data_IF_369348255990
#
_entry.id   IF_369348255990
#
_cell.length_a   1.000
_cell.length_b   1.000
_cell.length_c   1.000
_cell.angle_alpha   90.00
_cell.angle_beta   90.00
_cell.angle_gamma   90.00
#
_symmetry.space_group_name_H-M   'P 1'
#
loop_
_entity.id
_entity.type
_entity.pdbx_description
1 polymer ?
#
# COMPACT_ATOMS: atom_id res chain seq x y z
N UNK A 1 5.01 21.50 2.99
CA UNK A 1 4.74 20.42 2.22
C UNK A 1 3.54 20.36 1.83
N UNK A 2 2.48 20.49 0.62
CA UNK A 2 1.48 20.35 0.52
C UNK A 2 0.84 19.45 0.91
N UNK A 3 -0.62 19.52 0.98
CA UNK A 3 -1.89 18.18 1.76
C UNK A 3 -1.31 17.39 1.00
N UNK A 4 -1.71 17.08 -0.16
CA UNK A 4 -1.40 16.07 -1.27
C UNK A 4 -0.22 15.38 -1.20
N UNK A 5 1.12 16.17 -1.03
CA UNK A 5 2.26 15.23 -0.86
C UNK A 5 2.28 15.11 0.69
N UNK A 6 2.20 15.12 1.58
CA UNK A 6 1.72 14.28 2.50
C UNK A 6 1.04 13.34 2.71
N UNK A 7 0.28 13.26 2.40
CA UNK A 7 -0.79 12.36 2.13
C UNK A 7 0.05 11.22 1.47
N UNK A 8 0.84 11.31 0.56
CA UNK A 8 1.58 10.67 -0.37
C UNK A 8 2.77 9.86 0.44
N UNK A 9 3.13 10.82 1.21
CA UNK A 9 4.53 10.21 2.03
C UNK A 9 3.94 9.31 3.18
N UNK A 10 2.68 9.61 3.77
CA UNK A 10 2.12 8.70 4.29
C UNK A 10 1.84 7.49 3.84
N UNK A 11 1.49 7.60 2.86
CA UNK A 11 0.76 6.08 1.74
C UNK A 11 1.75 5.67 1.70
N UNK A 12 3.08 6.07 1.36
CA UNK A 12 4.61 5.49 0.91
C UNK A 12 4.91 4.92 2.67
N UNK A 13 4.17 5.56 3.44
CA UNK A 13 5.24 5.22 5.26
C UNK A 13 4.15 3.89 5.31
N UNK A 14 3.18 3.96 4.97
CA UNK A 14 2.28 2.43 5.42
C UNK A 14 2.70 0.99 4.24
N UNK A 15 3.16 1.29 3.91
CA UNK A 15 4.01 0.65 2.77
C UNK A 15 4.95 -0.80 3.59
N UNK A 16 5.98 -0.23 4.12
CA UNK A 16 6.90 -0.87 5.23
C UNK A 16 6.26 -1.94 5.56
N UNK A 17 5.26 -2.05 6.62
CA UNK A 17 4.54 -2.52 7.65
C UNK A 17 3.72 -3.69 6.76
N UNK A 18 3.39 -3.19 5.28
CA UNK A 18 2.54 -3.70 4.71
C UNK A 18 3.41 -5.55 4.05
N UNK A 19 4.55 -5.07 4.11
CA UNK A 19 5.11 -5.96 3.19
C UNK A 19 5.37 -7.38 3.80
N UNK A 20 5.57 -7.06 5.07
CA UNK A 20 6.13 -8.34 5.43
C UNK A 20 4.41 -9.11 5.73
N UNK A 21 3.16 -9.32 5.28
CA UNK A 21 2.13 -9.61 6.02
C UNK A 21 1.53 -10.93 4.82
N UNK A 22 2.59 -10.36 3.66
CA UNK A 22 2.82 -11.81 2.14
C UNK A 22 2.68 -13.45 3.29
N UNK A 23 4.28 -13.20 3.77
CA UNK A 23 4.98 -13.86 4.26
C UNK A 23 4.37 -14.20 5.58
N UNK A 24 3.82 -13.58 6.50
CA UNK A 24 3.07 -13.91 7.67
C UNK A 24 2.07 -14.59 7.01
N UNK A 25 1.30 -14.25 5.91
CA UNK A 25 -0.18 -15.00 6.25
C UNK A 25 -0.03 -16.52 5.19
N UNK A 26 1.34 -16.42 4.58
CA UNK A 26 1.85 -17.79 4.00
C UNK A 26 2.10 -18.81 5.24
N UNK A 27 3.25 -18.15 6.17
CA UNK A 27 3.16 -18.85 7.38
C UNK A 27 2.05 -19.47 8.07
N UNK A 28 1.70 -18.32 8.63
CA UNK A 28 0.18 -18.74 9.59
C UNK A 28 -0.69 -19.77 8.63
N UNK A 29 -0.64 -19.48 7.55
CA UNK A 29 -1.77 -21.01 6.65
C UNK A 29 -1.42 -21.62 6.68
N UNK A 30 0.04 -21.58 5.95
CA UNK A 30 0.62 -23.43 5.85
C UNK A 30 0.58 -24.10 6.84
N UNK A 31 1.45 -23.35 8.43
CA UNK A 31 0.81 -24.25 9.80
C UNK A 31 -0.36 -24.86 10.23
N UNK A 32 -1.11 -24.20 9.26
CA UNK A 32 -2.78 -25.01 9.95
C UNK A 32 -3.04 -26.59 9.87
N UNK A 33 -3.77 -26.80 10.77
CA UNK A 33 -4.05 -28.33 10.77
C UNK A 33 -4.16 -29.45 9.23
N UNK A 34 -5.10 -28.41 8.96
CA UNK A 34 -5.80 -28.97 7.17
C UNK A 34 -4.70 -28.85 6.31
N UNK A 35 -3.54 -28.53 6.79
CA UNK A 35 -2.37 -28.10 5.54
C UNK A 35 -0.83 -29.05 5.96
N UNK A 36 -0.15 -28.46 6.12
CA UNK A 36 0.95 -29.38 6.63
C UNK A 36 1.05 -29.17 8.17
N UNK A 37 0.13 -28.79 9.06
CA UNK A 37 0.29 -29.12 10.75
C UNK A 37 1.09 -28.85 11.36
N UNK A 38 1.63 -27.58 11.30
CA UNK A 38 2.73 -26.92 11.91
C UNK A 38 2.70 -25.93 12.66
N UNK A 39 1.94 -26.43 14.05
CA UNK A 39 1.84 -24.54 15.04
C UNK A 39 3.10 -23.84 15.03
N UNK A 40 4.02 -24.35 15.04
CA UNK A 40 5.41 -23.78 15.33
C UNK A 40 5.38 -22.61 13.92
N UNK A 41 5.06 -23.12 12.86
CA UNK A 41 4.81 -22.18 11.19
C UNK A 41 3.62 -21.34 11.45
N UNK A 42 2.61 -21.79 12.42
CA UNK A 42 1.56 -21.07 12.17
C UNK A 42 1.41 -19.88 13.15
N UNK A 43 2.12 -19.99 14.75
CA UNK A 43 2.21 -18.56 15.42
C UNK A 43 3.64 -18.09 14.93
N UNK A 44 4.24 -18.07 14.02
CA UNK A 44 5.17 -17.18 13.54
C UNK A 44 4.88 -16.37 12.69
N UNK A 45 3.62 -16.70 11.75
CA UNK A 45 2.89 -15.78 11.13
C UNK A 45 1.87 -15.26 11.94
N UNK A 46 1.08 -15.65 13.01
CA UNK A 46 0.22 -15.21 13.68
C UNK A 46 0.89 -14.14 14.43
N UNK A 47 2.15 -13.99 14.62
CA UNK A 47 3.06 -13.04 15.45
C UNK A 47 2.86 -12.09 15.32
N UNK A 48 3.14 -11.60 13.78
CA UNK A 48 2.77 -10.39 13.32
C UNK A 48 1.30 -9.92 12.70
N UNK A 49 0.28 -10.66 12.85
CA UNK A 49 -0.73 -10.49 12.46
C UNK A 49 -1.45 -9.33 13.78
N UNK A 50 -1.21 -10.72 14.76
CA UNK A 50 -1.24 -9.91 16.56
C UNK A 50 -0.82 -8.68 16.71
N UNK A 51 0.96 -8.23 16.18
CA UNK A 51 0.97 -7.36 16.60
C UNK A 51 1.00 -6.08 15.55
N UNK A 52 0.18 -5.80 14.47
CA UNK A 52 0.47 -5.33 13.65
C UNK A 52 -0.27 -3.78 13.87
N UNK A 53 -0.95 -3.29 14.71
CA UNK A 53 -0.75 -2.46 15.19
C UNK A 53 0.24 -1.84 15.52
N UNK A 54 1.35 -2.35 16.09
CA UNK A 54 2.49 -2.07 16.39
C UNK A 54 3.38 -1.72 15.56
N UNK A 55 3.56 -2.64 14.34
CA UNK A 55 4.17 -2.48 13.45
C UNK A 55 4.38 -1.21 12.63
N UNK A 56 2.93 -1.24 12.21
CA UNK A 56 2.26 0.29 11.35
C UNK A 56 2.99 1.44 12.90
N UNK A 57 2.64 1.47 13.70
CA UNK A 57 3.33 2.56 14.61
C UNK A 57 4.86 2.70 14.24
N UNK A 58 5.51 1.51 14.24
CA UNK A 58 7.11 2.03 13.48
C UNK A 58 7.07 2.38 12.73
N UNK A 59 6.96 1.57 11.89
CA UNK A 59 6.97 1.59 10.21
C UNK A 59 6.86 3.15 9.67
N UNK A 60 5.42 3.61 10.33
CA UNK A 60 4.85 5.05 9.71
C UNK A 60 5.91 6.56 10.55
N UNK A 61 6.71 5.80 11.49
CA UNK A 61 7.30 6.73 11.99
C UNK A 61 8.29 6.87 11.37
N UNK A 62 9.47 5.84 10.87
CA UNK A 62 10.46 5.64 10.19
C UNK A 62 10.10 6.35 8.57
N UNK A 63 9.08 5.66 7.85
CA UNK A 63 8.51 6.36 6.89
C UNK A 63 8.37 7.85 6.61
N UNK A 64 7.86 8.52 7.84
CA UNK A 64 7.75 9.68 7.99
C UNK A 64 9.03 10.68 8.61
N UNK A 65 9.67 10.27 9.26
CA UNK A 65 10.79 10.63 9.78
C UNK A 65 12.00 11.35 8.30
N UNK A 66 13.12 11.78 8.91
CA UNK A 66 13.67 12.81 7.28
C UNK A 66 14.79 11.67 6.94
N UNK A 67 15.07 10.85 7.43
CA UNK A 67 16.50 9.84 7.33
C UNK A 67 15.90 8.09 7.77
N UNK A 68 14.77 8.42 7.86
CA UNK A 68 14.42 6.93 8.03
C UNK A 68 14.84 6.05 9.54
N UNK A 69 15.66 6.73 10.29
CA UNK A 69 16.06 6.02 11.57
C UNK A 69 15.58 5.39 12.64
N UNK A 70 16.40 4.64 12.98
CA UNK A 70 15.72 3.49 14.11
C UNK A 70 15.21 3.83 14.92
N UNK A 71 15.55 5.20 15.76
CA UNK A 71 14.97 5.80 16.92
C UNK A 71 13.42 6.44 16.71
N UNK A 72 13.46 6.93 15.37
CA UNK A 72 11.82 7.05 15.03
C UNK A 72 10.97 5.78 15.32
N UNK A 73 11.55 4.40 14.89
CA UNK A 73 10.71 3.45 15.08
C UNK A 73 10.32 3.47 16.65
N UNK A 74 11.29 3.23 17.13
CA UNK A 74 11.21 2.98 18.83
C UNK A 74 10.49 4.03 19.29
N UNK A 75 10.36 5.00 18.95
CA UNK A 75 9.23 6.12 19.50
C UNK A 75 7.74 6.08 18.99
N UNK A 76 7.58 5.18 17.86
CA UNK A 76 6.74 4.90 17.16
C UNK A 76 5.77 3.86 18.41
N UNK A 77 6.83 2.70 18.72
CA UNK A 77 6.51 1.60 19.75
C UNK A 77 6.15 2.50 21.04
N UNK A 78 6.58 3.20 21.65
CA UNK A 78 6.14 3.53 22.56
C UNK A 78 5.49 5.23 22.49
N UNK A 79 5.03 5.45 21.53
CA UNK A 79 3.63 6.08 21.45
C UNK A 79 2.39 5.34 21.30
N UNK A 80 2.31 3.65 20.95
CA UNK A 80 1.69 3.49 20.50
C UNK A 80 1.29 2.52 22.39
N UNK A 81 2.56 2.09 23.16
CA UNK A 81 2.00 1.53 24.28
C UNK A 81 1.17 2.81 25.38
N UNK A 82 2.29 3.99 25.31
CA UNK A 82 1.40 5.11 26.14
C UNK A 82 0.03 5.10 25.62
N UNK A 83 -0.35 5.88 24.60
CA UNK A 83 -1.43 5.64 23.99
C UNK A 83 -2.85 4.60 24.25
N UNK A 84 -2.48 3.23 24.04
CA UNK A 84 -3.13 2.12 24.11
C UNK A 84 -3.43 2.29 25.85
N UNK A 85 -2.45 2.21 26.60
CA UNK A 85 -2.37 1.99 28.11
C UNK A 85 -3.08 3.38 28.57
N UNK A 86 -3.17 4.30 28.22
CA UNK A 86 -3.19 5.74 29.01
C UNK A 86 -4.76 5.95 28.65
N UNK A 87 -5.56 5.87 27.04
CA UNK A 87 -6.48 5.99 26.90
C UNK A 87 -7.37 4.73 27.51
N UNK A 88 -6.86 3.59 27.41
CA UNK A 88 -7.74 2.75 28.36
C UNK A 88 -8.14 2.81 29.97
N UNK A 89 -7.57 3.23 30.69
CA UNK A 89 -7.90 3.71 32.15
C UNK A 89 -8.77 4.70 31.92
N UNK A 90 -8.99 5.48 31.05
CA UNK A 90 -10.23 6.32 31.16
C UNK A 90 -11.72 5.24 30.54
N UNK A 91 -11.69 4.35 29.40
CA UNK A 91 -12.37 3.66 29.10
C UNK A 91 -11.77 2.49 28.40
N UNK A 92 -11.66 1.31 29.09
CA UNK A 92 -11.63 -0.29 28.94
C UNK A 92 -11.69 -0.74 27.74
N UNK A 93 -12.99 -0.25 26.88
CA UNK A 93 -14.12 -0.54 25.30
C UNK A 93 -13.43 -0.02 24.33
N UNK A 94 -12.53 0.91 24.79
CA UNK A 94 -11.58 1.63 23.46
C UNK A 94 -10.89 0.79 23.07
N UNK A 95 -11.01 0.45 21.19
CA UNK A 95 -10.31 -0.53 20.65
C UNK A 95 -9.62 0.71 19.57
N UNK A 96 -8.91 1.01 19.40
CA UNK A 96 -8.29 1.76 18.42
C UNK A 96 -7.70 1.19 17.17
N UNK A 97 -7.36 -0.63 17.41
CA UNK A 97 -6.36 -1.35 16.39
C UNK A 97 -5.59 -0.65 15.55
N UNK A 98 -5.72 -0.44 14.57
CA UNK A 98 -4.73 -0.08 13.56
C UNK A 98 -4.45 1.32 13.71
N UNK A 99 -5.60 1.91 14.21
CA UNK A 99 -5.62 3.94 13.95
C UNK A 99 -4.84 4.06 15.08
N UNK A 100 -4.91 3.16 16.47
CA UNK A 100 -3.60 3.36 17.28
C UNK A 100 -2.21 3.67 17.14
N UNK A 101 -1.98 2.36 16.25
CA UNK A 101 -0.55 2.78 15.18
C UNK A 101 -0.69 3.29 14.74
N UNK A 102 -1.19 3.97 13.35
CA UNK A 102 -1.25 5.32 12.58
C UNK A 102 -1.29 6.71 13.66
N UNK A 103 -1.49 6.81 14.45
CA UNK A 103 -1.55 8.18 15.16
C UNK A 103 -0.83 7.98 15.99
N UNK A 104 0.17 6.74 16.47
CA UNK A 104 1.23 6.81 17.04
C UNK A 104 2.57 6.99 16.03
N UNK A 105 2.33 6.60 14.76
CA UNK A 105 3.50 6.59 14.61
C UNK A 105 3.22 7.71 13.17
N UNK A 106 2.57 8.55 13.19
CA UNK A 106 2.70 9.52 12.86
C UNK A 106 3.24 11.00 13.56
N UNK A 107 2.54 10.76 15.14
CA UNK A 107 3.27 11.61 16.38
C UNK A 107 4.59 11.44 16.14
N UNK A 108 5.17 9.83 15.99
CA UNK A 108 6.51 9.70 16.51
C UNK A 108 7.16 9.64 15.34
N UNK A 109 7.04 10.42 13.76
CA UNK A 109 7.59 10.33 12.90
C UNK A 109 8.17 12.30 12.79
N UNK A 110 6.88 13.05 13.09
CA UNK A 110 6.75 14.50 13.68
C UNK A 110 7.47 14.51 14.59
N UNK A 111 7.80 14.22 15.83
CA UNK A 111 8.54 14.20 17.22
C UNK A 111 9.74 13.98 16.83
N UNK A 112 10.53 12.76 15.52
CA UNK A 112 11.73 12.69 15.28
C UNK A 112 11.85 13.94 14.46
N UNK A 113 11.44 14.13 13.67
CA UNK A 113 12.13 15.54 12.23
C UNK A 113 12.04 16.71 13.35
N UNK A 114 11.38 16.90 14.85
CA UNK A 114 11.08 17.88 15.41
C UNK A 114 12.27 18.05 16.27
N UNK A 115 12.78 17.01 17.33
CA UNK A 115 13.58 16.75 18.23
C UNK A 115 14.98 15.95 18.05
N UNK A 116 15.02 15.40 16.89
CA UNK A 116 16.08 14.55 16.92
C UNK A 116 17.60 15.00 17.27
N UNK A 117 17.62 16.61 16.92
CA UNK A 117 18.94 17.54 16.79
C UNK A 117 18.89 18.31 18.46
N UNK A 118 17.86 18.11 18.70
CA UNK A 118 18.05 19.36 20.21
C UNK A 118 19.01 18.85 21.16
N UNK A 119 19.55 20.11 21.93
CA UNK A 119 20.53 19.87 22.75
C UNK A 119 19.69 20.40 23.75
N UNK A 120 19.94 19.22 25.27
CA UNK A 120 19.56 19.98 26.37
C UNK A 120 20.54 20.17 27.35
N UNK A 121 20.44 21.33 28.45
CA UNK A 121 21.06 21.50 29.47
C UNK A 121 22.23 20.49 30.23
N UNK A 122 23.25 20.65 30.21
CA UNK A 122 24.38 19.36 30.24
C UNK A 122 24.06 18.27 31.39
N UNK A 123 23.07 19.04 32.54
CA UNK A 123 22.39 17.63 33.36
C UNK A 123 21.05 16.62 33.31
N UNK A 124 20.85 17.08 32.05
CA UNK A 124 19.49 16.17 30.92
C UNK A 124 20.96 15.86 29.40
N UNK A 125 22.07 16.18 29.36
CA UNK A 125 22.16 16.25 28.38
C UNK A 125 22.77 14.80 27.51
N UNK A 126 22.85 13.72 28.61
CA UNK A 126 22.15 12.03 28.33
C UNK A 126 20.86 12.00 27.30
N UNK A 127 19.68 12.50 27.65
CA UNK A 127 18.23 12.61 26.65
C UNK A 127 18.47 13.73 25.50
N UNK A 128 19.58 14.11 25.32
CA UNK A 128 19.81 15.37 24.33
C UNK A 128 19.71 14.58 22.46
N UNK A 129 19.74 14.82 21.47
CA UNK A 129 19.48 14.19 20.48
C UNK A 129 18.36 13.63 19.76
N UNK A 130 18.52 12.05 19.30
CA UNK A 130 17.69 11.05 19.09
C UNK A 130 17.43 10.39 20.18
N UNK A 131 17.53 10.63 21.10
CA UNK A 131 17.54 9.98 22.80
C UNK A 131 16.15 10.69 23.29
N UNK A 132 16.05 12.12 22.92
CA UNK A 132 14.48 12.64 23.08
C UNK A 132 13.70 12.26 22.82
N UNK A 133 13.67 11.86 21.32
CA UNK A 133 12.37 11.53 20.42
C UNK A 133 10.97 10.57 21.12
N UNK A 134 11.95 9.30 21.64
CA UNK A 134 10.51 8.65 22.76
C UNK A 134 10.55 9.16 23.44
N UNK A 135 10.94 10.17 23.97
CA UNK A 135 10.52 11.00 25.67
C UNK A 135 9.06 11.46 25.37
N UNK A 136 9.75 12.74 24.11
CA UNK A 136 8.95 13.91 23.83
C UNK A 136 7.34 13.34 22.96
N UNK A 137 7.60 12.24 22.34
CA UNK A 137 6.25 11.45 21.86
C UNK A 137 5.93 10.93 22.57
N UNK A 138 5.93 10.20 23.56
CA UNK A 138 5.16 9.75 25.19
C UNK A 138 4.47 10.90 25.65
N UNK A 139 5.22 12.11 26.01
CA UNK A 139 4.38 13.10 26.33
C UNK A 139 3.58 13.71 25.46
N UNK A 140 3.50 14.33 24.14
CA UNK A 140 2.74 14.25 23.47
C UNK A 140 1.30 13.35 23.73
N UNK A 141 1.93 11.68 22.98
CA UNK A 141 1.19 10.80 23.00
C UNK A 141 0.08 11.38 24.54
N UNK A 142 0.28 11.03 25.63
CA UNK A 142 -0.12 11.24 27.06
C UNK A 142 -1.49 12.21 26.66
N UNK A 143 -1.04 13.68 25.82
CA UNK A 143 -2.59 14.33 25.33
C UNK A 143 -3.35 13.95 24.12
N UNK A 144 -2.59 13.34 23.58
CA UNK A 144 -3.54 12.51 22.66
C UNK A 144 -4.45 11.18 23.37
N UNK A 145 -3.86 10.60 24.00
CA UNK A 145 -4.38 9.55 25.14
C UNK A 145 -5.62 10.29 25.98
N UNK A 146 -5.24 10.97 26.30
CA UNK A 146 -6.06 11.93 27.38
C UNK A 146 -7.44 11.99 26.40
N UNK A 147 -7.42 13.09 24.89
CA UNK A 147 -8.22 13.31 24.18
C UNK A 147 -8.95 11.75 23.46
N UNK A 148 -8.19 11.03 23.15
CA UNK A 148 -8.88 9.57 22.43
C UNK A 148 -9.79 8.72 23.25
N UNK A 149 -9.57 9.13 24.99
CA UNK A 149 -10.25 8.66 26.33
C UNK A 149 -11.93 8.46 25.91
N UNK A 150 -11.88 10.27 25.77
CA UNK A 150 -13.20 10.59 25.59
C UNK A 150 -13.51 11.09 24.23
N UNK A 151 -13.09 10.54 23.07
CA UNK A 151 -13.59 11.51 21.96
C UNK A 151 -13.54 10.00 21.10
N UNK A 152 -12.49 9.12 21.48
CA UNK A 152 -12.49 7.62 20.40
C UNK A 152 -13.51 6.80 20.40
N UNK A 153 -14.64 6.57 21.84
CA UNK A 153 -15.61 5.76 21.72
C UNK A 153 -16.58 6.43 20.81
N UNK A 154 -16.96 8.06 20.74
CA UNK A 154 -18.19 8.47 19.47
C UNK A 154 -17.33 8.14 18.04
N UNK A 155 -16.18 8.00 17.94
CA UNK A 155 -15.81 7.72 16.63
C UNK A 155 -15.64 5.99 16.33
N UNK A 156 -15.66 5.10 17.45
CA UNK A 156 -15.74 3.90 17.11
C UNK A 156 -17.07 3.62 17.11
N UNK A 157 -18.36 4.02 18.23
CA UNK A 157 -19.82 3.70 17.52
C UNK A 157 -19.92 4.11 15.89
N UNK A 158 -19.39 5.62 15.79
CA UNK A 158 -19.57 5.49 14.40
C UNK A 158 -19.59 4.72 13.09
N UNK A 159 -17.96 3.94 13.75
CA UNK A 159 -17.51 2.83 12.96
C UNK A 159 -18.38 1.66 12.51
N UNK A 160 -18.93 1.46 13.79
CA UNK A 160 -19.67 0.52 14.05
C UNK A 160 -20.77 0.65 13.65
N UNK A 161 -21.71 1.73 13.97
CA UNK A 161 -22.93 1.64 13.09
C UNK A 161 -22.82 1.95 11.89
N UNK A 162 -21.84 2.19 11.13
CA UNK A 162 -22.05 2.25 9.50
C UNK A 162 -21.28 1.44 9.11
N UNK A 163 -20.28 0.70 9.82
CA UNK A 163 -19.86 -0.95 9.41
C UNK A 163 -22.01 -2.55 9.88
N UNK A 164 -22.25 -2.01 10.36
CA UNK A 164 -23.36 -2.73 10.61
C UNK A 164 -24.10 -2.64 9.83
N UNK A 165 -24.67 -1.03 9.54
CA UNK A 165 -25.28 -0.29 8.19
C UNK A 165 -24.84 -1.20 7.15
N UNK A 166 -23.80 -1.02 6.51
CA UNK A 166 -23.42 -2.10 5.58
C UNK A 166 -23.88 -3.36 5.38
N UNK A 167 -23.56 -4.12 6.61
CA UNK A 167 -23.55 -5.64 6.86
C UNK A 167 -24.78 -5.77 6.47
N UNK A 168 -25.59 -5.35 7.54
CA UNK A 168 -27.40 -5.85 7.38
C UNK A 168 -27.81 -5.03 5.73
N UNK A 169 -27.05 -4.45 5.05
CA UNK A 169 -27.80 -4.07 3.58
C UNK A 169 -27.61 -4.84 2.62
N UNK A 170 -27.00 -6.24 2.52
CA UNK A 170 -27.14 -7.21 1.83
C UNK A 170 -26.16 -6.71 0.77
N UNK A 171 -26.65 -7.03 -0.55
CA UNK A 171 -26.68 -7.24 -1.56
C UNK A 171 -26.11 -5.33 -2.33
N UNK A 172 -26.62 -4.10 -1.54
CA UNK A 172 -25.73 -2.92 -1.24
C UNK A 172 -24.85 -2.73 -0.74
N UNK A 173 -25.11 -2.94 0.78
CA UNK A 173 -23.77 -3.19 1.38
C UNK A 173 -22.71 -3.91 0.91
N UNK A 174 -22.75 -5.05 0.20
CA UNK A 174 -21.82 -5.57 -0.29
C UNK A 174 -20.73 -4.86 -1.59
N UNK A 175 -21.45 -3.77 -2.50
CA UNK A 175 -21.49 -2.78 -3.27
C UNK A 175 -20.69 -1.80 -2.58
N UNK A 176 -21.11 -1.16 -1.98
CA UNK A 176 -20.78 -0.38 -1.28
C UNK A 176 -19.32 -0.38 -0.65
N UNK A 177 -19.08 -1.32 0.02
CA UNK A 177 -17.88 -1.90 0.71
C UNK A 177 -16.75 -2.22 -0.36
N UNK A 178 -16.81 -2.89 -1.70
CA UNK A 178 -16.34 -3.14 -2.67
C UNK A 178 -15.52 -1.89 -3.46
N UNK A 179 -16.76 -0.70 -3.68
CA UNK A 179 -16.49 0.17 -4.05
C UNK A 179 -15.66 1.14 -3.32
N UNK A 180 -16.26 1.61 -2.33
CA UNK A 180 -15.24 1.98 -1.46
C UNK A 180 -13.71 1.94 -1.06
N UNK A 181 -13.74 0.30 -0.95
CA UNK A 181 -12.32 -0.32 -0.58
C UNK A 181 -11.43 0.11 -1.72
N UNK A 182 -11.90 0.07 -2.48
CA UNK A 182 -11.00 0.58 -4.16
C UNK A 182 -10.65 2.29 -4.18
N UNK A 183 -12.05 2.89 -4.16
CA UNK A 183 -12.12 4.42 -3.95
C UNK A 183 -11.45 4.91 -3.02
N UNK A 184 -10.65 4.55 -1.51
CA UNK A 184 -10.27 4.62 -0.46
C UNK A 184 -8.75 4.40 -0.78
N UNK A 185 -8.23 3.61 -1.78
CA UNK A 185 -6.29 3.13 -2.16
C UNK A 185 -5.94 4.17 -2.33
N UNK A 186 -6.13 5.44 -2.94
CA UNK A 186 -4.93 7.03 -3.37
C UNK A 186 -4.49 7.69 -1.80
N UNK A 187 -5.51 6.92 -1.16
CA UNK A 187 -5.60 7.11 0.65
C UNK A 187 -4.62 7.31 1.72
N UNK A 188 -4.73 5.75 1.40
CA UNK A 188 -4.52 4.33 2.18
C UNK A 188 -5.53 4.30 2.88
N UNK A 189 -6.77 4.87 2.92
CA UNK A 189 -7.90 4.80 3.78
C UNK A 189 -8.54 3.35 3.15
N UNK A 190 -8.19 2.58 2.69
CA UNK A 190 -9.10 1.30 2.10
C UNK A 190 -8.39 0.35 3.48
N UNK A 191 -7.74 0.44 4.07
CA UNK A 191 -7.33 -0.54 5.19
C UNK A 191 -7.81 -0.33 6.86
N UNK A 192 -8.44 1.04 6.87
CA UNK A 192 -9.66 1.76 7.90
C UNK A 192 -10.87 0.79 7.56
N UNK A 193 -11.09 0.63 6.22
CA UNK A 193 -12.83 -0.17 6.04
C UNK A 193 -12.58 -1.34 6.67
N UNK A 194 -11.57 -2.02 5.72
CA UNK A 194 -10.42 -3.46 6.05
C UNK A 194 -10.68 -4.17 7.28
N UNK A 195 -10.28 -3.28 8.50
CA UNK A 195 -10.00 -3.16 9.67
C UNK A 195 -10.78 -3.37 10.96
N UNK A 196 -12.61 -3.01 10.04
CA UNK A 196 -13.60 -3.35 10.75
C UNK A 196 -13.89 -4.32 9.96
N UNK A 197 -14.12 -4.62 8.87
CA UNK A 197 -14.93 -5.83 8.05
C UNK A 197 -14.24 -7.00 8.35
N UNK A 198 -12.56 -7.39 8.06
CA UNK A 198 -11.88 -8.28 8.09
C UNK A 198 -12.09 -8.86 9.64
N UNK A 199 -11.91 -7.83 10.89
CA UNK A 199 -11.82 -8.36 12.18
C UNK A 199 -12.34 -7.80 13.15
N UNK A 200 -13.18 -6.71 12.63
CA UNK A 200 -14.02 -6.67 13.86
C UNK A 200 -15.84 -6.90 13.77
N UNK A 201 -16.24 -7.02 12.25
CA UNK A 201 -17.42 -7.60 12.05
C UNK A 201 -17.89 -9.04 12.58
N UNK A 202 -18.77 -8.94 13.39
CA UNK A 202 -19.46 -10.74 13.34
C UNK A 202 -18.77 -11.69 14.61
N UNK A 203 -19.63 -12.05 15.38
CA UNK A 203 -19.03 -12.92 15.76
C UNK A 203 -19.16 -14.26 15.15
N UNK A 204 -18.56 -15.41 15.49
CA UNK A 204 -18.34 -17.10 15.56
C UNK A 204 -18.01 -17.29 16.94
N UNK A 205 -18.48 -18.52 17.24
CA UNK A 205 -17.94 -19.35 18.31
C UNK A 205 -17.26 -20.85 17.68
N UNK A 206 -15.89 -21.13 17.68
CA UNK A 206 -15.21 -22.00 17.33
C UNK A 206 -15.95 -23.57 17.92
N UNK A 207 -15.08 -24.39 16.72
CA UNK A 207 -15.28 -25.64 17.08
C UNK A 207 -14.77 -26.18 18.63
N UNK A 208 -13.57 -25.10 18.80
CA UNK A 208 -13.14 -25.22 20.44
C UNK A 208 -13.48 -24.41 21.48
N UNK A 209 -14.72 -23.86 21.38
CA UNK A 209 -15.32 -22.83 22.44
C UNK A 209 -15.12 -21.16 22.44
N UNK A 210 -13.71 -21.21 21.26
CA UNK A 210 -12.93 -19.53 21.09
C UNK A 210 -13.98 -18.82 20.63
N UNK A 211 -14.34 -17.43 21.19
CA UNK A 211 -15.15 -16.49 20.22
C UNK A 211 -14.02 -16.08 19.03
N UNK A 212 -14.81 -15.78 18.23
CA UNK A 212 -13.76 -15.28 16.52
C UNK A 212 -14.71 -13.89 16.17
N UNK A 213 -14.13 -12.71 15.99
CA UNK A 213 -14.81 -11.58 15.72
C UNK A 213 -14.32 -11.86 14.11
N UNK A 214 -15.00 -10.68 13.40
CA UNK A 214 -14.35 -10.37 11.76
C UNK A 214 -14.77 -11.29 10.39
N UNK A 215 -14.89 -10.55 9.56
CA UNK A 215 -15.46 -11.77 8.08
C UNK A 215 -13.81 -12.66 8.27
N UNK A 216 -12.90 -12.19 8.22
CA UNK A 216 -11.46 -12.93 7.82
C UNK A 216 -11.59 -13.96 8.99
N UNK A 217 -11.25 -13.23 10.08
CA UNK A 217 -11.37 -14.30 11.08
C UNK A 217 -12.25 -15.69 11.36
N UNK A 218 -13.67 -15.10 11.15
CA UNK A 218 -14.74 -16.00 11.35
C UNK A 218 -14.50 -16.85 10.03
N UNK A 219 -14.27 -17.08 8.71
CA UNK A 219 -13.60 -17.42 7.82
C UNK A 219 -12.56 -18.59 8.24
N UNK A 220 -11.56 -18.50 8.82
CA UNK A 220 -10.42 -19.05 9.35
C UNK A 220 -10.93 -20.07 10.10
N UNK A 221 -11.97 -19.42 11.11
CA UNK A 221 -12.28 -20.36 12.22
C UNK A 221 -13.46 -21.31 11.53
N UNK A 222 -13.80 -21.67 10.22
CA UNK A 222 -14.61 -22.28 9.76
C UNK A 222 -16.24 -21.93 9.74
N UNK A 223 -16.37 -20.55 10.26
CA UNK A 223 -17.57 -20.22 9.90
C UNK A 223 -18.15 -20.14 8.29
N UNK A 224 -19.30 -20.97 7.98
CA UNK A 224 -20.00 -20.93 6.77
C UNK A 224 -20.55 -19.82 5.79
N UNK A 225 -20.83 -18.84 6.89
CA UNK A 225 -21.30 -17.95 6.58
C UNK A 225 -20.14 -16.26 6.39
N UNK A 226 -18.69 -16.99 6.31
CA UNK A 226 -17.91 -15.73 6.49
C UNK A 226 -17.24 -15.56 5.31
N UNK A 227 -16.28 -14.67 4.77
CA UNK A 227 -15.67 -14.59 3.35
C UNK A 227 -16.56 -13.38 2.70
N UNK A 228 -17.75 -12.97 3.36
CA UNK A 228 -18.14 -12.12 2.29
C UNK A 228 -18.03 -10.83 1.83
N UNK A 229 -17.03 -10.39 2.79
CA UNK A 229 -16.35 -8.97 1.89
C UNK A 229 -15.10 -9.52 1.83
N UNK A 230 -14.34 -10.24 1.34
CA UNK A 230 -13.64 -10.66 1.15
C UNK A 230 -13.36 -11.83 -0.44
N UNK A 231 -14.43 -12.83 -0.83
CA UNK A 231 -14.79 -13.63 -2.09
C UNK A 231 -14.45 -12.57 -3.14
N UNK A 232 -15.39 -11.76 -3.50
CA UNK A 232 -15.44 -10.16 -4.38
C UNK A 232 -13.65 -9.96 -4.98
N UNK A 233 -12.68 -10.41 -4.31
CA UNK A 233 -11.72 -9.73 -4.48
C UNK A 233 -11.21 -10.28 -5.55
N UNK A 234 -11.26 -12.00 -5.49
CA UNK A 234 -10.93 -12.77 -6.42
C UNK A 234 -11.02 -12.67 -7.63
N UNK A 235 -12.32 -12.53 -8.20
CA UNK A 235 -12.52 -12.37 -9.75
C UNK A 235 -11.55 -10.98 -10.30
N UNK A 236 -11.90 -10.02 -9.23
CA UNK A 236 -10.82 -8.65 -9.80
C UNK A 236 -9.61 -8.80 -9.28
N UNK A 237 -8.68 -9.34 -8.69
CA UNK A 237 -7.38 -9.10 -8.70
C UNK A 237 -6.78 -10.94 -9.45
N UNK A 238 -7.27 -11.32 -9.54
CA UNK A 238 -6.74 -13.07 -10.53
C UNK A 238 -7.12 -12.10 -11.93
N UNK A 239 -8.29 -11.83 -12.21
CA UNK A 239 -8.40 -11.76 -13.68
C UNK A 239 -8.84 -10.16 -14.33
N UNK A 240 -9.61 -9.67 -13.84
CA UNK A 240 -9.74 -8.29 -14.54
C UNK A 240 -9.06 -7.68 -14.47
N UNK A 241 -7.88 -7.56 -13.30
CA UNK A 241 -6.78 -6.66 -13.57
C UNK A 241 -5.79 -7.07 -14.28
N UNK A 242 -5.57 -8.48 -14.28
CA UNK A 242 -4.91 -9.02 -15.81
C UNK A 242 -5.65 -8.68 -17.19
N UNK A 243 -6.96 -8.99 -17.36
CA UNK A 243 -7.71 -8.60 -18.86
C UNK A 243 -7.62 -6.93 -18.93
N UNK A 244 -7.62 -6.18 -17.82
CA UNK A 244 -7.40 -4.59 -17.78
C UNK A 244 -5.84 -4.53 -18.63
N UNK A 245 -4.96 -5.23 -18.03
CA UNK A 245 -3.76 -4.73 -18.35
C UNK A 245 -3.73 -5.75 -19.91
N UNK A 246 -3.94 -6.75 -20.49
CA UNK A 246 -4.18 -7.18 -21.76
C UNK A 246 -4.96 -5.90 -22.47
N UNK A 247 -5.96 -5.33 -22.17
CA UNK A 247 -6.40 -4.18 -22.63
C UNK A 247 -5.43 -3.19 -22.77
N UNK A 248 -4.92 -2.38 -21.84
CA UNK A 248 -3.99 -1.80 -21.95
C UNK A 248 -2.89 -1.84 -22.96
N UNK A 249 -2.77 -3.34 -23.42
CA UNK A 249 -0.72 -3.39 -24.08
C UNK A 249 -1.72 -3.60 -25.13
N UNK A 250 -3.40 -4.20 -25.97
CA UNK A 250 -3.29 -4.00 -27.14
C UNK A 250 -3.54 -2.87 -27.57
N UNK A 251 -4.13 -2.27 -26.21
CA UNK A 251 -4.40 -0.23 -27.16
C UNK A 251 -2.98 0.77 -26.86
N UNK A 252 -2.27 0.60 -26.91
CA UNK A 252 -0.82 0.71 -26.28
C UNK A 252 -0.16 1.21 -28.18
N UNK A 253 0.27 2.59 -28.92
CA UNK A 253 1.33 2.40 -30.12
C UNK A 253 1.65 1.53 -30.37
N UNK A 254 2.06 1.20 -31.34
CA UNK A 254 2.25 0.01 -31.75
C UNK A 254 4.25 0.07 -31.63
N UNK A 255 4.64 1.13 -31.62
CA UNK A 255 5.97 1.63 -31.38
C UNK A 255 6.29 1.09 -30.12
N UNK A 256 5.06 1.33 -29.08
CA UNK A 256 5.44 1.33 -27.77
C UNK A 256 5.35 0.03 -26.99
N UNK A 257 4.33 -1.00 -27.53
CA UNK A 257 3.82 -2.14 -27.35
C UNK A 257 4.80 -2.65 -26.62
N UNK A 258 6.43 -2.81 -27.45
CA UNK A 258 7.56 -3.79 -26.57
C UNK A 258 7.80 -3.42 -25.45
N UNK A 259 7.69 -2.30 -24.85
CA UNK A 259 8.05 -1.29 -23.55
C UNK A 259 7.31 -1.64 -22.86
N UNK A 260 5.67 -1.30 -23.17
CA UNK A 260 4.70 -1.56 -22.11
C UNK A 260 4.97 -3.32 -21.76
N UNK A 261 4.80 -3.92 -22.73
CA UNK A 261 4.21 -4.87 -22.36
C UNK A 261 4.54 -6.02 -21.32
N UNK A 262 6.24 -5.61 -21.23
CA UNK A 262 6.71 -6.47 -20.63
C UNK A 262 6.96 -5.91 -18.53
N UNK A 263 6.55 -4.58 -18.62
CA UNK A 263 5.95 -3.84 -17.41
C UNK A 263 4.67 -4.42 -16.97
N UNK A 264 3.58 -4.73 -17.75
CA UNK A 264 2.48 -4.75 -17.50
C UNK A 264 1.91 -6.32 -17.43
N UNK A 265 2.85 -7.18 -17.91
CA UNK A 265 2.61 -8.77 -18.04
C UNK A 265 2.92 -9.03 -16.21
N UNK A 266 4.39 -8.38 -16.20
CA UNK A 266 5.02 -8.24 -14.75
C UNK A 266 3.77 -8.30 -13.45
N UNK A 267 3.43 -6.89 -13.69
CA UNK A 267 2.26 -6.34 -12.29
C UNK A 267 1.11 -7.23 -12.49
N UNK A 268 0.69 -7.50 -13.90
CA UNK A 268 -0.47 -8.07 -13.59
C UNK A 268 -0.29 -9.70 -13.23
N UNK A 269 1.17 -10.04 -13.44
CA UNK A 269 1.37 -11.51 -12.77
C UNK A 269 1.43 -11.23 -11.25
N UNK A 270 1.88 -10.30 -10.76
CA UNK A 270 2.00 -9.76 -9.37
C UNK A 270 0.23 -10.37 -8.90
N UNK A 271 -0.34 -9.17 -9.83
CA UNK A 271 -1.78 -9.07 -9.02
C UNK A 271 -2.20 -10.65 -8.87
N UNK A 272 -1.97 -11.30 -10.08
CA UNK A 272 -2.86 -12.66 -10.46
C UNK A 272 -1.87 -13.48 -9.38
N UNK A 273 -1.25 -13.81 -8.87
CA UNK A 273 -0.13 -14.63 -8.00
C UNK A 273 -0.46 -14.15 -6.46
N UNK A 274 -0.26 -13.21 -6.41
CA UNK A 274 -0.36 -12.46 -4.81
C UNK A 274 -1.70 -11.33 -4.49
N UNK A 275 -2.04 -10.88 -5.52
CA UNK A 275 -2.91 -10.26 -5.72
C UNK A 275 -2.69 -8.89 -5.21
N UNK A 276 -1.39 -8.64 -5.30
CA UNK A 276 -1.07 -6.77 -5.06
C UNK A 276 -1.09 -6.11 -6.21
N UNK A 277 -2.38 -5.10 -5.86
CA UNK A 277 -2.69 -4.32 -7.29
C UNK A 277 -2.36 -3.09 -7.30
N UNK A 278 -1.61 -2.86 -6.88
CA UNK A 278 -1.34 -1.34 -6.46
C UNK A 278 -0.10 -0.99 -7.62
N UNK A 279 0.65 -1.74 -8.23
CA UNK A 279 1.81 -1.44 -8.69
C UNK A 279 0.79 -1.59 -10.03
N UNK A 280 -0.32 -1.94 -10.50
CA UNK A 280 -0.98 -2.00 -11.41
C UNK A 280 -1.90 -0.81 -11.79
N UNK A 281 -2.38 -0.33 -10.87
CA UNK A 281 -3.75 0.38 -10.12
C UNK A 281 -2.99 1.40 -10.38
N UNK A 282 -1.87 2.39 -9.98
CA UNK A 282 -1.41 3.17 -10.56
C UNK A 282 -0.74 3.51 -11.32
N UNK A 283 -0.53 2.66 -12.51
CA UNK A 283 -0.50 3.18 -13.76
C UNK A 283 -1.66 3.59 -14.47
N UNK A 284 -2.35 3.42 -14.15
CA UNK A 284 -3.86 4.06 -14.83
C UNK A 284 -4.52 5.07 -13.82
N UNK A 285 -4.78 4.69 -12.66
CA UNK A 285 -5.71 5.47 -11.51
C UNK A 285 -5.31 6.96 -11.55
N UNK A 286 -4.34 7.53 -12.29
CA UNK A 286 -3.86 9.09 -12.39
C UNK A 286 -4.03 9.48 -13.33
N UNK A 287 -3.59 8.92 -15.05
CA UNK A 287 -3.28 9.05 -16.09
C UNK A 287 -5.07 8.78 -17.10
N UNK A 288 -5.85 7.86 -16.26
CA UNK A 288 -7.33 8.19 -16.93
C UNK A 288 -8.00 7.35 -15.46
N UNK A 289 -8.43 8.69 -14.82
CA UNK A 289 -9.41 8.61 -13.55
C UNK A 289 -10.48 8.00 -13.93
N UNK A 290 -11.13 7.48 -14.95
CA UNK A 290 -12.73 7.21 -15.63
C UNK A 290 -12.36 5.67 -15.39
N UNK A 291 -11.16 4.75 -16.10
CA UNK A 291 -11.47 3.75 -15.57
C UNK A 291 -10.96 3.17 -14.39
N UNK A 292 -10.29 3.79 -13.83
CA UNK A 292 -10.47 3.81 -11.92
C UNK A 292 -11.67 3.76 -11.58
N UNK A 293 -12.51 4.59 -11.82
CA UNK A 293 -13.98 4.48 -11.40
C UNK A 293 -14.56 3.69 -11.70
N UNK A 294 -14.63 3.06 -12.85
CA UNK A 294 -14.75 1.98 -13.56
C UNK A 294 -13.87 0.65 -12.71
N UNK A 295 -13.04 0.20 -12.55
CA UNK A 295 -12.55 -0.61 -11.49
C UNK A 295 -13.09 -0.52 -9.73
N UNK A 296 -13.24 0.61 -9.61
CA UNK A 296 -13.76 0.22 -8.22
C UNK A 296 -15.01 0.12 -8.11
N UNK A 297 -16.56 0.37 -9.42
CA UNK A 297 -17.54 -0.22 -9.43
C UNK A 297 -17.74 -1.72 -9.66
N UNK A 298 -16.54 -1.90 -10.62
CA UNK A 298 -16.62 -3.34 -11.28
C UNK A 298 -15.96 -4.52 -9.90
N UNK A 299 -15.94 -3.70 -8.84
CA UNK A 299 -15.40 -4.26 -7.59
C UNK A 299 -16.16 -4.50 -6.64
N UNK A 300 -16.73 -3.56 -6.76
CA UNK A 300 -18.20 -3.59 -5.65
C UNK A 300 -19.43 -5.08 -6.32
N UNK A 301 -19.26 -4.94 -7.79
CA UNK A 301 -20.22 -5.79 -8.64
C UNK A 301 -19.86 -6.63 -8.32
N UNK A 302 -18.37 -7.34 -8.21
CA UNK A 302 -18.24 -8.68 -7.99
C UNK A 302 -18.13 -9.01 -6.60
N UNK A 303 -18.20 -8.34 -5.36
CA UNK A 303 -18.67 -8.91 -4.15
C UNK A 303 -20.39 -8.97 -4.21
N UNK A 304 -20.69 -8.33 -5.00
CA UNK A 304 -22.32 -8.55 -5.26
C UNK A 304 -22.95 -9.95 -5.40
N UNK A 305 -21.80 -10.02 -6.94
CA UNK A 305 -22.34 -11.50 -7.78
C UNK A 305 -21.81 -12.73 -6.81
N UNK A 306 -20.85 -12.97 -6.20
CA UNK A 306 -19.79 -13.79 -5.67
C UNK A 306 -20.80 -14.06 -4.11
N UNK A 307 -21.02 -12.53 -3.58
CA UNK A 307 -22.30 -13.47 -2.40
C UNK A 307 -23.51 -14.11 -3.08
N UNK A 308 -24.16 -13.14 -4.04
CA UNK A 308 -25.10 -13.56 -4.78
C UNK A 308 -25.68 -15.01 -4.71
N UNK A 309 -24.48 -15.66 -5.56
CA UNK A 309 -23.88 -17.01 -5.56
C UNK A 309 -23.47 -18.19 -4.74
N UNK A 310 -23.18 -17.39 -3.44
CA UNK A 310 -22.50 -17.95 -2.23
C UNK A 310 -21.72 -18.70 -2.65
N UNK A 311 -20.70 -17.83 -3.05
CA UNK A 311 -19.20 -17.96 -3.50
C UNK A 311 -18.50 -17.42 -2.27
N UNK A 312 -17.95 -18.11 -1.13
CA UNK A 312 -17.26 -17.63 -0.18
C UNK A 312 -15.79 -18.41 -0.29
N UNK A 313 -14.86 -17.38 -0.09
CA UNK A 313 -13.30 -16.96 -0.15
C UNK A 313 -12.78 -16.32 1.04
N UNK A 314 -12.19 -17.01 1.54
CA UNK A 314 -10.71 -16.14 2.61
C UNK A 314 -9.74 -16.19 1.99
N UNK A 315 -8.44 -15.12 2.13
CA UNK A 315 -7.56 -14.86 1.82
C UNK A 315 -6.70 -14.00 3.06
N UNK A 316 -5.64 -14.41 3.68
CA UNK A 316 -4.27 -14.19 4.59
C UNK A 316 -3.73 -12.99 4.18
N UNK A 317 -3.73 -12.41 3.02
CA UNK A 317 -3.07 -11.19 2.50
C UNK A 317 -3.63 -10.39 1.58
N UNK A 318 -4.11 -10.82 0.44
CA UNK A 318 -4.76 -9.59 -0.85
C UNK A 318 -4.98 -11.12 -1.95
N UNK A 319 -5.68 -11.84 -1.79
CA UNK A 319 -7.14 -12.61 -2.73
C UNK A 319 -6.18 -13.13 -4.24
N UNK A 320 -5.02 -13.53 -4.32
CA UNK A 320 -3.69 -13.87 -5.00
C UNK A 320 -4.32 -15.80 -5.17
N UNK A 321 -3.98 -15.90 -6.67
CA UNK A 321 -3.58 -17.38 -6.68
C UNK A 321 -3.36 -18.06 -5.46
N UNK A 322 -2.26 -17.44 -4.47
CA UNK A 322 -1.75 -18.69 -3.74
C UNK A 322 -3.17 -18.99 -2.51
N UNK A 323 -3.39 -17.64 -1.84
CA UNK A 323 -4.63 -17.64 -1.16
C UNK A 323 -5.91 -18.55 -1.74
N UNK A 324 -5.94 -18.27 -3.09
CA UNK A 324 -7.02 -18.79 -3.27
C UNK A 324 -6.74 -20.60 -3.05
N UNK A 325 -5.81 -20.96 -3.44
CA UNK A 325 -5.26 -22.49 -3.62
C UNK A 325 -5.31 -22.93 -2.33
N UNK A 326 -4.63 -22.23 -1.07
CA UNK A 326 -4.32 -22.81 -0.27
C UNK A 326 -5.35 -22.73 0.73
N UNK A 327 -6.50 -21.86 0.72
CA UNK A 327 -7.86 -22.14 0.97
C UNK A 327 -9.04 -22.21 0.07
N UNK A 328 -9.02 -23.12 -0.62
CA UNK A 328 -9.61 -24.23 -1.49
C UNK A 328 -10.36 -25.07 -1.10
N UNK A 329 -10.05 -25.81 0.27
CA UNK A 329 -11.08 -26.54 1.10
C UNK A 329 -11.88 -25.76 2.28
N UNK A 330 -11.60 -24.87 2.43
CA UNK A 330 -12.13 -24.01 3.31
C UNK A 330 -13.41 -23.11 2.24
N UNK A 331 -12.97 -22.72 1.34
CA UNK A 331 -14.07 -22.06 0.16
C UNK A 331 -15.14 -23.00 -0.42
N UNK A 332 -16.45 -21.83 -0.28
CA UNK A 332 -17.64 -22.50 -0.83
C UNK A 332 -17.72 -22.07 -2.42
N UNK A 333 -18.05 -22.86 -3.22
CA UNK A 333 -18.21 -23.06 -4.53
C UNK A 333 -16.98 -22.35 -5.01
N UNK A 334 -15.48 -22.85 -5.00
CA UNK A 334 -14.21 -22.09 -5.32
C UNK A 334 -14.52 -22.04 -7.13
N UNK A 335 -14.86 -23.29 -7.71
CA UNK A 335 -14.83 -23.40 -9.00
C UNK A 335 -16.06 -22.24 -9.61
N UNK A 336 -17.00 -21.73 -8.85
CA UNK A 336 -18.12 -21.16 -9.58
C UNK A 336 -17.53 -19.55 -9.23
N UNK A 337 -16.45 -19.36 -8.29
CA UNK A 337 -15.48 -18.09 -7.93
C UNK A 337 -14.70 -18.02 -9.18
N UNK A 338 -13.92 -18.80 -9.40
CA UNK A 338 -12.88 -18.76 -10.60
C UNK A 338 -13.37 -18.95 -12.03
N UNK A 339 -15.06 -19.72 -12.22
CA UNK A 339 -15.63 -19.18 -13.43
C UNK A 339 -15.87 -17.76 -13.68
N UNK A 340 -16.66 -17.24 -12.40
CA UNK A 340 -16.95 -15.60 -12.01
C UNK A 340 -15.50 -14.70 -12.79
N UNK A 341 -14.55 -14.98 -12.16
CA UNK A 341 -12.99 -14.79 -12.38
C UNK A 341 -13.02 -14.46 -14.27
N UNK A 342 -13.43 -15.82 -14.79
CA UNK A 342 -13.23 -15.57 -16.42
C UNK A 342 -14.03 -15.14 -16.85
N UNK A 343 -15.37 -14.88 -16.14
CA UNK A 343 -16.49 -13.48 -16.79
C UNK A 343 -15.59 -11.91 -16.57
N UNK A 344 -15.07 -11.77 -15.53
CA UNK A 344 -14.02 -10.60 -15.22
C UNK A 344 -13.70 -10.30 -15.78
N UNK A 345 -12.01 -11.42 -16.35
CA UNK A 345 -11.66 -11.22 -16.68
C UNK A 345 -11.85 -10.67 -18.34
N UNK A 346 -13.27 -11.35 -19.22
CA UNK A 346 -13.32 -11.20 -20.25
C UNK A 346 -14.45 -9.54 -20.13
N UNK A 347 -14.70 -9.13 -19.01
CA UNK A 347 -15.76 -7.83 -19.02
C UNK A 347 -14.47 -6.86 -19.07
N UNK A 348 -13.29 -6.55 -18.05
CA UNK A 348 -12.33 -5.79 -17.82
C UNK A 348 -11.98 -5.72 -19.04
N UNK A 349 -11.57 -6.68 -20.11
CA UNK A 349 -10.59 -6.51 -20.90
C UNK A 349 -11.68 -5.99 -21.86
N UNK A 350 -12.80 -6.17 -22.11
CA UNK A 350 -13.89 -5.70 -23.06
C UNK A 350 -14.14 -4.02 -22.37
N UNK A 351 -14.32 -3.71 -21.11
CA UNK A 351 -14.96 -2.41 -20.88
C UNK A 351 -13.49 -1.96 -20.79
N UNK A 352 -12.40 -2.04 -20.41
CA UNK A 352 -11.13 -1.53 -20.33
C UNK A 352 -11.11 -0.72 -22.22
N UNK A 353 -10.71 -1.53 -23.10
CA UNK A 353 -10.11 -1.75 -24.63
C UNK A 353 -11.30 -1.05 -25.25
N UNK A 354 -12.55 -0.89 -24.84
CA UNK A 354 -13.52 -0.15 -25.46
C UNK A 354 -13.25 1.41 -25.05
N UNK A 355 -13.46 1.58 -23.50
CA UNK A 355 -13.35 2.84 -23.06
C UNK A 355 -11.92 3.64 -23.07
N UNK A 356 -10.55 2.68 -23.52
CA UNK A 356 -9.52 3.61 -24.13
C UNK A 356 -9.96 3.72 -25.49
N UNK A 357 -9.97 3.13 -26.41
CA UNK A 357 -10.54 3.64 -27.92
C UNK A 357 -11.27 4.68 -27.94
N UNK A 358 -12.43 4.29 -27.37
CA UNK A 358 -13.38 5.55 -27.86
C UNK A 358 -13.60 6.63 -27.16
N UNK A 359 -12.75 6.75 -26.19
CA UNK A 359 -12.35 8.25 -25.02
C UNK A 359 -10.79 8.64 -25.44
N UNK A 360 -10.63 8.02 -26.11
CA UNK A 360 -8.65 8.13 -26.40
C UNK A 360 -7.89 8.81 -25.04
N UNK A 361 -8.11 7.59 -24.08
CA UNK A 361 -7.76 7.61 -22.27
C UNK A 361 -6.28 7.32 -23.35
N UNK A 362 -5.14 8.13 -22.37
CA UNK A 362 -4.00 8.06 -21.95
C UNK A 362 -3.43 7.02 -20.91
N UNK A 363 -3.52 5.99 -21.34
CA UNK A 363 -2.99 4.25 -20.70
C UNK A 363 -1.57 4.34 -20.77
N UNK A 364 -0.75 3.70 -20.37
CA UNK A 364 0.72 3.44 -20.66
C UNK A 364 0.65 3.03 -22.02
N UNK A 365 1.81 3.51 -22.63
CA UNK A 365 1.54 3.56 -23.97
C UNK A 365 1.11 4.10 -24.97
N UNK A 366 0.27 5.05 -24.72
CA UNK A 366 -1.15 6.20 -25.30
C UNK A 366 -0.85 7.61 -25.31
N UNK A 367 0.74 7.56 -25.06
CA UNK A 367 1.37 9.35 -24.31
C UNK A 367 1.35 10.17 -25.62
N UNK A 368 0.81 11.59 -25.41
CA UNK A 368 1.26 12.06 -26.95
C UNK A 368 2.51 12.25 -27.31
N UNK A 369 3.07 12.52 -28.40
CA UNK A 369 4.34 11.78 -28.69
C UNK A 369 5.00 13.42 -28.37
N UNK A 370 5.07 14.94 -28.56
CA UNK A 370 5.35 15.66 -27.25
C UNK A 370 6.02 15.54 -25.71
N UNK A 371 5.44 14.33 -25.21
CA UNK A 371 5.53 13.52 -24.41
C UNK A 371 6.46 12.49 -24.53
N UNK A 372 6.86 12.24 -25.28
CA UNK A 372 7.57 10.64 -25.41
C UNK A 372 8.92 11.21 -26.28
N UNK A 373 10.45 10.63 -25.91
CA UNK A 373 10.97 9.71 -26.21
C UNK A 373 11.28 8.76 -25.37
N UNK A 374 10.40 7.57 -25.47
CA UNK A 374 10.93 6.62 -24.07
C UNK A 374 10.99 4.76 -25.23
N UNK A 375 11.54 4.81 -24.95
CA UNK A 375 11.67 2.84 -25.68
C UNK A 375 13.06 2.91 -27.04
N UNK A 376 14.06 3.54 -26.75
CA UNK A 376 15.51 2.90 -26.51
C UNK A 376 15.51 1.91 -25.60
N UNK A 377 15.74 0.86 -26.43
CA UNK A 377 16.27 -0.67 -25.32
C UNK A 377 17.67 0.07 -25.18
N UNK A 378 17.79 -0.41 -24.03
CA UNK A 378 18.72 -0.86 -22.99
C UNK A 378 19.40 -1.52 -23.79
N UNK A 379 20.32 -1.71 -24.90
CA UNK A 379 21.48 -2.43 -25.32
C UNK A 379 22.32 -2.29 -24.10
N UNK A 380 22.40 -3.33 -23.27
CA UNK A 380 23.47 -3.34 -22.51
C UNK A 380 24.77 -3.65 -23.25
N UNK A 381 26.05 -2.39 -22.83
CA UNK A 381 27.14 -2.74 -23.51
C UNK A 381 27.45 -3.74 -21.90
N UNK A 382 28.04 -4.89 -22.28
CA UNK A 382 29.05 -5.61 -21.13
C UNK A 382 29.94 -4.87 -20.45
N UNK A 383 29.44 -4.05 -18.82
CA UNK A 383 30.64 -4.42 -18.13
C UNK A 383 30.33 -3.89 -16.92
N UNK A 384 30.34 -4.02 -15.53
CA UNK A 384 30.48 -3.80 -14.36
C UNK A 384 29.46 -4.42 -13.51
N UNK A 385 28.58 -5.21 -13.34
CA UNK A 385 28.13 -5.60 -11.67
C UNK A 385 29.09 -5.04 -10.63
N UNK A 386 28.51 -4.29 -9.76
CA UNK A 386 28.91 -3.75 -8.56
C UNK A 386 28.26 -2.45 -8.37
N UNK A 387 28.90 -2.11 -6.94
CA UNK A 387 27.93 -0.96 -6.24
C UNK A 387 28.70 0.40 -7.29
N UNK A 388 29.19 0.47 -7.71
CA UNK A 388 29.96 1.44 -8.55
C UNK A 388 29.36 1.57 -9.89
N UNK A 389 28.28 0.81 -10.38
CA UNK A 389 27.44 1.35 -11.71
C UNK A 389 26.50 2.13 -10.82
N UNK A 390 25.78 2.11 -9.77
CA UNK A 390 24.78 2.95 -9.76
C UNK A 390 25.14 3.81 -8.82
N UNK A 391 26.45 3.99 -8.23
CA UNK A 391 27.03 5.43 -7.63
C UNK A 391 27.36 6.25 -8.83
N UNK A 392 27.30 5.55 -10.01
CA UNK A 392 27.94 6.57 -11.61
C UNK A 392 26.64 7.20 -12.23
N UNK A 393 25.98 6.31 -12.30
CA UNK A 393 23.98 6.52 -12.70
C UNK A 393 23.80 8.00 -11.66
N UNK A 394 23.52 7.67 -10.49
CA UNK A 394 23.05 8.60 -9.24
C UNK A 394 23.70 10.24 -9.91
N UNK A 395 25.53 9.92 -9.72
CA UNK A 395 25.91 11.11 -10.83
C UNK A 395 25.52 11.60 -11.57
N UNK A 396 25.22 10.92 -12.88
CA UNK A 396 24.72 11.06 -13.80
C UNK A 396 23.32 11.88 -13.77
N UNK A 397 22.66 11.50 -12.91
CA UNK A 397 20.96 12.11 -12.64
C UNK A 397 21.50 13.29 -12.25
N UNK A 398 22.19 13.61 -11.08
CA UNK A 398 22.53 14.71 -10.49
C UNK A 398 22.66 16.17 -11.15
N UNK A 399 23.63 15.25 -12.31
CA UNK A 399 24.19 16.78 -13.41
C UNK A 399 23.24 17.36 -13.75
N UNK A 400 22.35 16.21 -14.73
CA UNK A 400 21.29 16.54 -15.35
C UNK A 400 19.71 17.24 -14.63
N UNK A 401 19.70 17.26 -13.66
CA UNK A 401 19.19 17.36 -12.39
C UNK A 401 19.50 19.31 -11.84
N UNK A 402 20.34 19.73 -12.49
CA UNK A 402 21.18 20.84 -12.22
C UNK A 402 22.46 21.16 -11.00
N UNK A 403 22.53 19.64 -10.73
CA UNK A 403 23.86 19.44 -9.88
C UNK A 403 23.28 19.74 -8.15
N UNK A 404 23.84 18.89 -7.30
CA UNK A 404 23.63 18.52 -6.37
C UNK A 404 23.15 20.06 -5.69
N UNK A 405 23.75 21.18 -5.90
CA UNK A 405 23.08 22.20 -4.95
C UNK A 405 21.63 22.86 -5.73
N UNK A 406 20.86 22.41 -6.56
CA UNK A 406 19.77 22.18 -6.95
C UNK A 406 18.96 21.45 -6.23
N UNK A 407 19.25 20.11 -5.87
CA UNK A 407 18.26 18.99 -4.53
C UNK A 407 18.31 19.73 -3.55
N UNK A 408 16.57 19.87 -3.25
CA UNK A 408 16.56 20.20 -2.29
C UNK A 408 15.75 19.09 -1.08
N UNK A 409 15.67 17.97 -1.70
CA UNK A 409 14.72 16.85 -1.07
C UNK A 409 14.86 15.63 -2.16
N UNK A 410 15.89 14.31 -1.80
CA UNK A 410 15.78 13.46 -2.40
C UNK A 410 14.65 12.28 -1.88
N UNK A 411 13.92 11.76 -2.46
CA UNK A 411 13.25 10.45 -2.36
C UNK A 411 12.37 9.46 -3.39
N UNK A 412 12.32 8.53 -3.20
CA UNK A 412 11.97 7.40 -4.03
C UNK A 412 10.51 6.84 -3.85
N UNK A 413 9.67 6.42 -5.07
CA UNK A 413 8.95 5.18 -4.72
C UNK A 413 9.32 3.75 -5.87
N UNK A 414 8.55 2.94 -5.55
CA UNK A 414 8.75 2.22 -6.55
C UNK A 414 9.49 2.18 -7.99
N UNK A 415 8.75 3.05 -8.46
CA UNK A 415 8.84 3.29 -10.21
C UNK A 415 9.95 4.66 -10.58
N UNK A 416 10.17 5.28 -9.23
CA UNK A 416 9.80 7.10 -9.58
C UNK A 416 11.48 7.32 -8.02
N UNK A 417 12.23 7.87 -8.99
CA UNK A 417 12.80 9.03 -7.94
C UNK A 417 11.78 10.40 -7.70
N UNK A 418 11.36 10.52 -6.80
CA UNK A 418 11.16 11.96 -6.04
C UNK A 418 11.36 13.34 -5.77
N UNK A 419 11.63 13.92 -6.69
CA UNK A 419 12.70 15.15 -6.19
C UNK A 419 12.27 16.31 -5.85
N UNK A 420 12.83 17.61 -5.29
CA UNK A 420 12.38 18.86 -4.97
C UNK A 420 13.93 19.15 -5.21
N UNK A 421 13.59 20.35 -6.16
CA UNK A 421 14.34 20.74 -6.88
C UNK A 421 14.52 22.51 -6.17
N UNK A 422 15.75 23.65 -6.29
CA UNK A 422 15.69 24.74 -6.62
C UNK A 422 15.05 25.57 -7.40
N UNK A 423 14.94 25.19 -8.65
CA UNK A 423 15.07 25.43 -10.16
C UNK A 423 14.66 24.65 -10.60
N UNK A 424 13.63 24.23 -11.23
CA UNK A 424 13.14 23.33 -12.25
C UNK A 424 13.43 23.39 -13.98
N UNK A 425 14.05 24.62 -13.89
CA UNK A 425 14.03 25.22 -15.44
C UNK A 425 15.08 25.16 -16.15
N UNK A 426 16.43 24.62 -15.19
CA UNK A 426 17.68 23.93 -15.53
C UNK A 426 17.65 22.95 -15.83
N UNK A 427 16.47 22.03 -15.73
CA UNK A 427 16.97 20.46 -15.65
C UNK A 427 17.33 19.56 -17.40
N UNK A 428 17.90 19.32 -17.57
CA UNK A 428 17.51 18.42 -19.12
C UNK A 428 17.24 17.75 -19.04
N UNK A 429 15.75 17.74 -19.39
CA UNK A 429 14.99 16.43 -19.52
C UNK A 429 14.86 15.36 -20.50
N UNK A 430 16.45 15.85 -21.66
CA UNK A 430 15.99 14.96 -22.56
C UNK A 430 17.49 13.86 -22.17
N UNK A 431 18.37 14.77 -21.39
CA UNK A 431 19.92 13.80 -20.86
C UNK A 431 19.51 12.68 -19.93
N UNK A 432 18.27 13.18 -18.64
CA UNK A 432 17.91 12.50 -17.51
C UNK A 432 17.03 11.32 -18.47
N UNK A 433 16.56 11.32 -19.26
CA UNK A 433 16.09 10.37 -20.49
C UNK A 433 16.90 9.16 -20.76
N UNK A 434 17.26 9.96 -21.43
CA UNK A 434 19.05 9.24 -22.27
C UNK A 434 19.84 8.22 -21.16
N UNK A 435 19.51 8.82 -19.63
CA UNK A 435 20.02 7.59 -18.58
C UNK A 435 19.37 6.22 -18.53
N UNK A 436 18.17 6.64 -19.19
CA UNK A 436 17.03 5.58 -18.73
C UNK A 436 15.93 5.42 -18.07
N UNK A 437 15.90 6.88 -17.90
CA UNK A 437 14.37 7.68 -17.28
C UNK A 437 13.26 7.45 -18.17
N UNK A 438 12.42 6.09 -17.96
CA UNK A 438 10.70 6.46 -19.05
C UNK A 438 10.24 7.57 -18.60
N UNK A 439 10.36 8.72 -17.65
CA UNK A 439 9.70 9.81 -17.79
C UNK A 439 10.02 10.76 -16.82
N UNK A 440 9.84 12.12 -17.13
CA UNK A 440 10.07 13.30 -16.01
C UNK A 440 9.09 14.22 -15.55
N UNK A 441 8.12 14.04 -14.63
CA UNK A 441 6.69 14.34 -14.83
C UNK A 441 6.91 15.86 -13.37
N UNK A 442 6.60 16.90 -14.08
CA UNK A 442 6.49 18.08 -13.32
C UNK A 442 5.45 18.72 -12.32
N UNK A 443 5.77 18.05 -11.20
CA UNK A 443 4.65 18.54 -10.12
C UNK A 443 4.59 20.05 -9.01
N UNK A 444 3.97 21.18 -9.50
CA UNK A 444 4.30 22.32 -8.94
C UNK A 444 5.58 22.73 -9.53
N UNK A 445 5.82 24.05 -8.75
CA UNK A 445 6.90 24.93 -9.32
C UNK A 445 8.21 23.93 -9.00
N UNK A 446 8.76 23.32 -7.86
CA UNK A 446 9.75 22.50 -7.65
C UNK A 446 9.59 21.14 -7.34
N UNK A 447 8.58 20.52 -7.70
CA UNK A 447 8.89 18.97 -7.31
C UNK A 447 9.10 18.51 -8.78
N UNK A 448 9.54 17.44 -9.12
CA UNK A 448 9.72 16.33 -9.98
C UNK A 448 9.74 14.86 -9.99
N UNK A 449 9.64 14.42 -10.92
CA UNK A 449 9.01 12.84 -10.47
C UNK A 449 10.07 12.17 -12.07
N UNK A 450 10.93 11.62 -11.71
CA UNK A 450 12.04 10.88 -12.31
C UNK A 450 11.35 9.48 -12.22
N UNK A 451 10.68 9.15 -13.38
CA UNK A 451 10.27 7.38 -13.70
C UNK A 451 11.10 6.81 -13.52
N UNK A 452 12.19 5.94 -13.30
CA UNK A 452 13.12 5.07 -13.58
C UNK A 452 13.01 3.46 -13.38
N UNK A 453 12.35 2.74 -13.20
CA UNK A 453 12.16 1.74 -13.14
C UNK A 453 12.29 1.36 -11.28
N UNK A 454 12.21 -0.12 -10.57
CA UNK A 454 11.91 -0.85 -9.70
C UNK A 454 13.33 -0.51 -8.59
N UNK A 455 14.62 0.14 -9.51
CA UNK A 455 15.99 0.82 -8.59
C UNK A 455 15.17 1.65 -8.44
N UNK A 456 14.71 2.64 -8.43
CA UNK A 456 13.83 4.19 -7.99
C UNK A 456 14.80 4.51 -6.35
N UNK A 457 14.46 3.20 -5.60
CA UNK A 457 15.04 3.45 -4.30
C UNK A 457 16.67 3.38 -3.92
N UNK A 458 17.39 2.41 -4.65
CA UNK A 458 18.55 2.57 -4.64
C UNK A 458 18.89 3.71 -5.02
N UNK A 459 18.44 3.97 -6.81
CA UNK A 459 19.38 5.82 -7.11
C UNK A 459 19.08 6.46 -5.93
N UNK A 460 18.28 6.69 -5.30
CA UNK A 460 17.77 7.65 -4.41
C UNK A 460 18.97 7.43 -3.23
N UNK A 461 19.33 6.51 -2.93
CA UNK A 461 19.93 6.22 -1.70
C UNK A 461 21.63 6.48 -2.13
N UNK A 462 21.92 5.95 -2.96
CA UNK A 462 23.19 6.44 -3.57
C UNK A 462 23.38 8.08 -3.69
N UNK A 463 22.05 8.54 -4.26
CA UNK A 463 21.85 10.33 -4.79
C UNK A 463 22.06 10.85 -3.12
N UNK A 464 21.57 10.62 -2.02
CA UNK A 464 22.13 10.83 -0.95
C UNK A 464 23.22 10.74 0.08
N UNK A 465 23.87 9.73 -0.71
CA UNK A 465 25.51 9.50 0.21
C UNK A 465 26.52 10.15 -0.61
N UNK A 466 25.73 10.73 -1.73
CA UNK A 466 26.74 12.07 -2.71
C UNK A 466 26.45 12.93 -2.51
N UNK A 467 25.21 13.55 -2.02
CA UNK A 467 24.83 14.97 -1.93
C UNK A 467 25.67 15.30 -0.68
N UNK A 468 26.12 16.75 -1.17
CA UNK A 468 26.59 17.25 0.33
C UNK A 468 25.93 17.71 1.31
N UNK A 469 24.57 17.74 0.69
CA UNK A 469 23.87 18.61 1.74
C UNK A 469 22.09 18.53 1.91
N UNK A 470 22.08 17.11 1.55
CA UNK A 470 20.49 16.89 0.92
C UNK A 470 19.85 15.45 2.22
#
# INVERSE_FOLDING_TARGET
MNVLGYLQKLGKALMLPIAVLPVAALLLRLGQPDLLGIPFMAEAGNAIFSNLPLLFAMGIAVGLSKDGAGAAALAGAVGYFVLTAAAGTINPDINMSFFGGIIAGIVAGHSYNRFHATQLPQYLGFFSGKRLVPIMTGLIILVVAWVAGYVWPFIQNGIDAFGHGIAESGSVGHFLYGTLNRGLIPFGLHHVLNSYFWFGLGDFTNAAGDLVTGDLNRFFAGDPTAGVFMAGFFPVMMFGLPGAALAMYLTAKPEKRNQVGGVLFSVALTSFLTGITEPLEFMFMFMAPLLYVVHAVLTGLSLVLANAFNMMAGFGFSAGLFDMVLNWGLATNPVALVILGLVYFAAYFGIFYTLIRVLNLKTPGREDDDAVVAAKGSSQPETASGATGKTALAQSYAQHLGGWDNLTKIDACITRLRLTLKDTSVIDEAAIKALGAAAVVRIGSNNIQVVIGPEAEIIADEMKVLSPAV
#
